data_IF_483384050532
#
_entry.id   IF_483384050532
#
_cell.length_a   1.000
_cell.length_b   1.000
_cell.length_c   1.000
_cell.angle_alpha   90.00
_cell.angle_beta   90.00
_cell.angle_gamma   90.00
#
_symmetry.space_group_name_H-M   'P 1'
#
loop_
_entity.id
_entity.type
_entity.pdbx_description
1 polymer ?
#
# COMPACT_ATOMS: atom_id res chain seq x y z
N UNK A 1 -8.10 -10.51 -6.20
CA UNK A 1 -8.08 -10.01 -4.88
C UNK A 1 -6.59 -10.07 -4.17
N UNK A 2 -6.12 -9.38 -3.54
CA UNK A 2 -5.35 -9.42 -2.59
C UNK A 2 -5.24 -8.82 -0.96
N UNK A 3 -4.75 -9.03 -0.33
CA UNK A 3 -5.36 -8.55 1.03
C UNK A 3 -3.48 -8.50 1.76
N UNK A 4 -3.50 -7.53 2.09
CA UNK A 4 -2.08 -7.55 3.38
C UNK A 4 -2.74 -6.58 4.49
N UNK A 5 -2.16 -7.01 5.70
CA UNK A 5 -2.22 -6.40 7.03
C UNK A 5 -1.12 -6.10 7.50
N UNK A 6 -0.66 -4.77 8.08
CA UNK A 6 1.00 -4.91 8.71
C UNK A 6 0.90 -4.04 9.90
N UNK A 7 1.37 -4.70 10.55
CA UNK A 7 1.83 -3.40 11.75
C UNK A 7 2.62 -2.53 11.66
N UNK A 8 2.30 -0.94 12.18
CA UNK A 8 2.91 -0.11 12.38
C UNK A 8 4.01 0.11 13.31
N UNK A 9 5.38 -0.29 12.63
CA UNK A 9 6.87 -0.36 13.88
C UNK A 9 7.73 0.27 13.26
N UNK A 10 8.39 0.50 13.94
CA UNK A 10 9.57 1.61 14.02
C UNK A 10 11.17 0.63 14.00
N UNK A 11 10.64 -0.52 13.93
CA UNK A 11 11.53 -1.89 13.73
C UNK A 11 11.96 -1.88 12.43
N UNK A 12 10.86 -1.78 11.47
CA UNK A 12 10.47 -2.04 10.14
C UNK A 12 10.85 -1.22 8.88
N UNK A 13 10.95 0.15 9.60
CA UNK A 13 11.21 1.43 8.59
C UNK A 13 12.22 1.07 7.85
N UNK A 14 13.26 0.47 8.22
CA UNK A 14 14.98 0.82 7.15
C UNK A 14 14.70 -0.90 6.22
N UNK A 15 13.91 -1.19 6.49
CA UNK A 15 13.88 -2.56 5.61
C UNK A 15 12.76 -2.02 4.06
N UNK A 16 11.32 -1.40 4.98
CA UNK A 16 10.59 -0.98 3.61
C UNK A 16 11.34 -0.05 2.91
N UNK A 17 12.10 1.15 3.59
CA UNK A 17 12.35 2.30 3.18
C UNK A 17 13.67 1.45 1.84
N UNK A 18 14.11 0.66 2.14
CA UNK A 18 14.80 -0.14 0.98
C UNK A 18 14.47 -0.63 -0.29
N UNK A 19 13.27 -1.14 -0.05
CA UNK A 19 12.22 -1.65 -1.20
C UNK A 19 11.60 -0.46 -2.08
N UNK A 20 11.32 0.59 -1.43
CA UNK A 20 11.15 1.76 -2.35
C UNK A 20 11.70 2.50 -3.36
N UNK A 21 11.01 3.08 -4.60
CA UNK A 21 11.99 4.07 -5.50
C UNK A 21 12.52 5.25 -5.01
N UNK A 22 13.31 6.06 -5.56
CA UNK A 22 13.10 7.58 -4.87
C UNK A 22 12.15 8.40 -5.17
N UNK A 23 11.49 7.77 -6.26
CA UNK A 23 10.42 8.77 -6.78
C UNK A 23 9.03 8.60 -5.81
N UNK A 24 8.40 7.23 -5.44
CA UNK A 24 7.96 6.70 -4.22
C UNK A 24 8.15 7.87 -2.84
N UNK A 25 9.20 7.30 -2.56
CA UNK A 25 9.70 8.29 -1.49
C UNK A 25 9.59 9.86 -1.53
N UNK A 26 10.08 10.18 -2.84
CA UNK A 26 9.76 11.54 -2.78
C UNK A 26 8.41 12.60 -3.25
N UNK A 27 7.37 11.17 -3.97
CA UNK A 27 6.64 11.83 -3.99
C UNK A 27 5.04 12.05 -3.02
N UNK A 28 5.26 10.64 -2.25
CA UNK A 28 4.10 9.93 -1.56
C UNK A 28 4.01 10.19 -0.01
N UNK A 29 5.12 9.97 0.68
CA UNK A 29 5.79 10.35 2.26
C UNK A 29 5.15 11.45 2.74
N UNK A 30 5.29 12.64 2.12
CA UNK A 30 4.39 13.83 2.37
C UNK A 30 2.98 14.10 2.61
N UNK A 31 2.43 12.73 1.94
CA UNK A 31 0.92 12.80 2.10
C UNK A 31 0.57 12.31 3.18
N UNK A 32 0.88 12.04 4.10
CA UNK A 32 0.56 11.26 5.33
C UNK A 32 1.48 12.03 6.54
N UNK A 33 1.01 11.99 7.66
CA UNK A 33 1.41 12.63 8.80
C UNK A 33 2.29 12.14 9.50
N UNK A 34 2.36 10.59 9.26
CA UNK A 34 3.37 9.70 9.78
C UNK A 34 4.21 9.10 8.56
N UNK A 35 5.22 9.30 8.45
CA UNK A 35 6.19 8.70 7.46
C UNK A 35 6.58 7.27 7.60
N UNK A 36 5.96 6.69 9.07
CA UNK A 36 6.04 5.27 9.22
C UNK A 36 4.92 4.69 8.54
N UNK A 37 3.30 5.10 8.81
CA UNK A 37 2.26 4.83 8.09
C UNK A 37 2.71 4.75 6.70
N UNK A 38 3.03 5.83 5.91
CA UNK A 38 2.82 5.77 4.67
C UNK A 38 4.02 4.87 4.20
N UNK A 39 4.84 4.36 4.62
CA UNK A 39 6.02 3.61 4.50
C UNK A 39 4.88 2.09 4.55
N UNK A 40 4.57 1.60 5.47
CA UNK A 40 3.32 0.56 5.98
C UNK A 40 2.68 0.55 4.59
N UNK A 41 2.27 1.40 4.67
CA UNK A 41 0.77 1.48 2.96
C UNK A 41 1.47 1.19 2.04
N UNK A 42 2.84 1.54 1.37
CA UNK A 42 3.34 1.22 0.18
C UNK A 42 3.57 0.08 0.22
N UNK A 43 4.64 -0.33 1.26
CA UNK A 43 4.31 -1.87 1.49
C UNK A 43 3.88 -2.81 1.61
N UNK A 44 2.41 -2.62 2.20
CA UNK A 44 1.47 -3.45 2.12
C UNK A 44 0.45 -3.49 0.68
N UNK A 45 0.82 -2.37 0.24
CA UNK A 45 0.34 -2.68 -1.27
C UNK A 45 0.63 -3.15 -1.93
N UNK A 46 2.25 -3.22 -2.07
CA UNK A 46 3.67 -4.14 -2.97
C UNK A 46 3.07 -5.47 -2.02
N UNK A 47 3.28 -6.33 -1.17
CA UNK A 47 2.73 -7.27 -0.74
C UNK A 47 1.69 -7.86 -1.12
N UNK A 48 0.68 -7.29 -1.04
CA UNK A 48 -1.01 -7.54 -1.20
C UNK A 48 -0.97 -7.67 -2.73
N UNK A 49 -0.80 -7.06 -3.60
CA UNK A 49 -0.11 -7.32 -5.43
C UNK A 49 0.85 -8.35 -5.72
N UNK A 50 1.98 -8.62 -4.86
CA UNK A 50 2.88 -9.82 -5.02
C UNK A 50 1.43 -11.10 -4.80
N UNK A 51 1.15 -11.16 -3.91
CA UNK A 51 0.18 -12.11 -3.97
C UNK A 51 -0.72 -12.42 -4.71
N UNK A 52 -1.24 -11.33 -5.23
CA UNK A 52 -2.28 -11.87 -6.43
C UNK A 52 -0.67 -12.36 -7.63
N UNK A 53 0.11 -12.04 -7.90
CA UNK A 53 1.23 -12.30 -8.45
C UNK A 53 2.02 -13.53 -8.63
N UNK A 54 1.29 -13.97 -7.57
CA UNK A 54 2.25 -15.58 -6.50
C UNK A 54 3.88 -15.38 -7.15
N UNK A 55 4.20 -14.45 -6.66
CA UNK A 55 5.31 -14.37 -6.47
C UNK A 55 6.70 -14.13 -5.48
N UNK A 56 5.27 -13.08 -4.44
CA UNK A 56 6.33 -13.39 -3.55
C UNK A 56 6.92 -11.96 -3.26
N UNK A 57 8.02 -12.57 -2.21
CA UNK A 57 8.84 -11.27 -2.06
C UNK A 57 9.96 -11.60 -3.06
N UNK A 58 10.30 -13.19 -3.82
CA UNK A 58 11.16 -13.09 -4.93
C UNK A 58 11.31 -11.81 -6.07
N UNK A 59 10.52 -11.24 -6.25
CA UNK A 59 9.77 -10.20 -6.85
C UNK A 59 10.48 -8.93 -6.90
N UNK A 60 11.63 -8.55 -7.69
CA UNK A 60 12.01 -7.15 -7.11
C UNK A 60 10.85 -6.33 -6.93
N UNK A 61 11.14 -5.08 -6.00
CA UNK A 61 10.03 -4.37 -5.51
C UNK A 61 9.58 -3.28 -6.47
N UNK A 62 10.61 -2.67 -7.15
CA UNK A 62 10.34 -1.99 -8.26
C UNK A 62 10.05 -2.33 -9.29
N UNK A 63 9.44 -3.74 -9.84
CA UNK A 63 8.69 -4.11 -10.38
C UNK A 63 6.90 -4.02 -9.90
N UNK A 64 6.88 -3.63 -8.36
CA UNK A 64 5.53 -3.84 -7.94
C UNK A 64 5.36 -2.07 -7.54
N UNK A 65 6.46 -0.92 -7.88
CA UNK A 65 5.97 0.35 -8.21
C UNK A 65 4.62 0.75 -7.99
N UNK A 66 4.74 2.15 -7.20
CA UNK A 66 3.21 2.22 -6.99
C UNK A 66 3.84 4.00 -7.93
N UNK A 67 2.79 4.41 -8.45
CA UNK A 67 2.93 5.51 -9.91
C UNK A 67 1.77 6.45 -9.80
N UNK A 68 0.58 6.33 -8.25
CA UNK A 68 -0.07 7.24 -7.86
C UNK A 68 -0.39 6.88 -6.67
N UNK A 69 -0.92 7.84 -5.25
CA UNK A 69 -1.37 7.91 -4.01
C UNK A 69 -2.03 8.88 -3.86
N UNK A 70 -3.38 8.79 -3.79
CA UNK A 70 -4.21 10.02 -2.96
C UNK A 70 -5.23 9.83 -1.81
N UNK A 71 -5.41 10.55 -0.69
CA UNK A 71 -6.31 10.83 0.35
C UNK A 71 -6.91 10.55 0.03
N UNK A 72 -8.72 9.70 0.08
CA UNK A 72 -9.75 9.89 0.36
C UNK A 72 -10.46 9.79 1.49
N UNK A 73 -11.74 10.57 2.09
CA UNK A 73 -11.81 10.47 3.32
C UNK A 73 -11.54 9.79 4.33
N UNK A 74 -11.59 7.97 4.49
CA UNK A 74 -10.91 7.08 4.78
C UNK A 74 -9.88 6.56 4.52
N UNK A 75 -9.64 6.94 3.40
CA UNK A 75 -8.64 5.78 3.34
C UNK A 75 -7.48 6.60 2.02
N UNK A 76 -6.82 5.61 1.59
CA UNK A 76 -5.28 5.92 0.89
C UNK A 76 -6.19 4.86 -0.60
N UNK A 77 -5.82 5.57 -1.60
CA UNK A 77 -6.07 4.48 -2.86
C UNK A 77 -4.76 5.03 -3.56
N UNK A 78 -4.23 4.22 -4.59
CA UNK A 78 -3.03 4.07 -5.10
C UNK A 78 -3.27 3.34 -6.69
N UNK A 79 -2.19 3.26 -7.82
CA UNK A 79 -2.20 2.59 -8.89
C UNK A 79 -0.99 2.30 -8.84
N UNK A 80 -0.77 1.56 -9.47
CA UNK A 80 0.90 0.92 -10.11
C UNK A 80 1.20 0.73 -10.94
N UNK A 81 2.77 1.49 -11.78
CA UNK A 81 3.23 1.98 -12.25
C UNK A 81 3.34 0.87 -13.83
N UNK A 82 3.41 -1.04 -13.39
CA UNK A 82 3.52 -1.37 -13.91
C UNK A 82 2.39 -2.40 -14.39
N UNK A 83 1.77 -2.67 -13.03
CA UNK A 83 -0.06 -3.45 -13.02
C UNK A 83 -0.93 -2.80 -13.32
N UNK A 84 -1.14 -1.56 -14.11
CA UNK A 84 -2.17 -1.08 -14.21
C UNK A 84 -3.59 -1.49 -14.46
N UNK A 85 -3.91 -2.90 -14.53
CA UNK A 85 -5.08 -3.21 -14.51
C UNK A 85 -5.26 -3.44 -12.53
N UNK A 86 -5.02 -3.46 -11.84
CA UNK A 86 -4.75 -3.49 -10.25
C UNK A 86 -4.99 -1.83 -10.08
N UNK A 87 -5.64 -1.77 -8.78
CA UNK A 87 -4.79 -0.50 -7.84
C UNK A 87 -5.36 -1.30 -6.41
N UNK A 88 -4.83 -0.42 -5.53
CA UNK A 88 -5.29 -0.40 -4.00
C UNK A 88 -5.77 0.29 -2.81
N UNK A 89 -6.97 -0.05 -2.37
CA UNK A 89 -7.06 1.03 -1.09
C UNK A 89 -6.48 0.41 0.39
N UNK A 90 -5.88 1.27 0.98
CA UNK A 90 -5.19 1.15 2.14
C UNK A 90 -6.08 1.54 3.25
N UNK A 91 -6.07 1.21 4.21
CA UNK A 91 -7.16 2.17 5.63
C UNK A 91 -6.11 1.62 6.65
N UNK A 92 -5.78 3.04 6.87
CA UNK A 92 -4.44 2.99 8.16
C UNK A 92 -5.31 3.64 9.44
N UNK A 93 -4.61 2.68 10.38
CA UNK A 93 -5.71 2.58 11.79
C UNK A 93 -4.80 2.81 12.98
N UNK A 94 -5.19 2.60 14.13
CA UNK A 94 -4.01 3.43 15.08
C UNK A 94 -2.49 2.57 15.17
N UNK A 95 -2.61 1.02 14.76
CA UNK A 95 -1.28 0.45 15.15
C UNK A 95 -1.45 -0.68 13.88
N UNK A 96 -2.05 -0.50 12.83
CA UNK A 96 -1.73 -1.21 11.96
C UNK A 96 -2.44 -0.53 10.32
N UNK A 97 -1.81 -1.02 9.18
CA UNK A 97 -2.39 -0.62 7.57
C UNK A 97 -3.17 -2.25 7.39
N UNK A 98 -4.09 -1.91 6.99
CA UNK A 98 -4.67 -2.98 6.13
C UNK A 98 -5.03 -2.77 4.55
N UNK A 99 -4.49 -3.55 3.54
CA UNK A 99 -4.60 -2.82 2.20
C UNK A 99 -5.17 -4.10 1.52
N UNK A 100 -5.82 -3.67 0.61
CA UNK A 100 -6.74 -4.26 -0.78
C UNK A 100 -6.34 -3.80 -1.78
N UNK A 101 -6.18 -4.84 -2.53
CA UNK A 101 -5.55 -5.35 -3.79
C UNK A 101 -6.52 -5.35 -4.95
N UNK A 102 -7.23 -4.73 -6.06
CA UNK A 102 -8.53 -4.88 -6.74
C UNK A 102 -8.09 -4.83 -7.99
N UNK A 103 -8.90 -5.36 -9.21
CA UNK A 103 -8.72 -4.90 -10.37
C UNK A 103 -9.48 -3.52 -10.73
N UNK A 104 -8.68 -2.67 -11.33
CA UNK A 104 -8.50 -0.96 -11.36
C UNK A 104 -10.45 -0.75 -11.41
N UNK A 105 -11.13 -1.25 -12.12
CA UNK A 105 -12.75 -0.79 -11.94
C UNK A 105 -13.39 -1.22 -11.19
N UNK A 106 -13.44 -1.95 -9.93
CA UNK A 106 -13.89 -2.19 -9.08
C UNK A 106 -13.84 -1.41 -7.80
N UNK A 107 -15.24 -1.13 -7.42
CA UNK A 107 -15.51 -0.77 -6.27
C UNK A 107 -15.95 -1.23 -5.25
N UNK A 108 -15.61 -0.95 -3.84
CA UNK A 108 -15.47 -1.24 -2.63
C UNK A 108 -16.52 -0.48 -1.68
N UNK A 109 -17.28 -1.10 -1.03
CA UNK A 109 -18.32 -0.40 -0.40
C UNK A 109 -17.23 -1.02 1.47
N UNK A 110 -17.07 -0.19 1.82
CA UNK A 110 -16.39 -0.66 3.42
C UNK A 110 -17.43 -0.32 4.50
N UNK A 111 -17.55 -0.80 5.90
CA UNK A 111 -18.70 -0.05 6.97
C UNK A 111 -17.36 -0.34 7.94
N UNK A 112 -16.67 0.96 7.97
CA UNK A 112 -15.80 1.43 8.82
C UNK A 112 -16.05 1.47 10.22
N UNK A 113 -17.46 1.05 10.06
CA UNK A 113 -17.64 1.32 12.27
C UNK A 113 -17.69 -0.44 12.30
N UNK A 114 -17.59 -1.62 11.87
CA UNK A 114 -17.01 -2.93 12.51
C UNK A 114 -15.05 -2.69 12.49
N UNK A 115 -14.71 -1.88 12.21
CA UNK A 115 -13.22 -1.38 12.29
C UNK A 115 -12.38 -1.04 13.24
N UNK A 116 -13.25 0.37 13.47
CA UNK A 116 -12.79 1.13 14.63
C UNK A 116 -13.95 0.93 15.82
#
# INVERSE_FOLDING_TARGET
MGLDVESIDEANTQAMKSQMTSNELGAFLDLMESEIAGLTVMWSAKEALSKILRCGLTCPFELLAISSLCQNEDYYEGEYLNFKQYKFQSWVMETAVCTVVLPRRTQIEIDMNLIV
#
